data_IF_382590641515
#
_entry.id   IF_382590641515
#
_cell.length_a   1.000
_cell.length_b   1.000
_cell.length_c   1.000
_cell.angle_alpha   90.00
_cell.angle_beta   90.00
_cell.angle_gamma   90.00
#
_symmetry.space_group_name_H-M   'P 1'
#
loop_
_entity.id
_entity.type
_entity.pdbx_description
1 polymer ?
#
# COMPACT_ATOMS: atom_id res chain seq x y z
N UNK A 1 3.29 30.65 22.11
CA UNK A 1 3.56 30.35 20.82
C UNK A 1 4.28 29.22 20.57
N UNK A 2 3.70 27.58 20.98
CA UNK A 2 4.47 26.96 20.14
C UNK A 2 4.25 26.52 18.76
N UNK A 3 4.81 26.10 18.37
CA UNK A 3 5.20 25.32 16.73
C UNK A 3 3.97 24.50 16.27
N UNK A 4 3.66 25.63 15.45
CA UNK A 4 2.23 25.50 14.65
C UNK A 4 2.72 25.07 13.38
N UNK A 5 4.00 25.39 13.27
CA UNK A 5 4.31 25.14 11.32
C UNK A 5 5.16 24.01 11.24
N UNK A 6 5.70 23.11 12.81
CA UNK A 6 6.26 21.66 12.36
C UNK A 6 4.90 20.53 12.06
N UNK A 7 4.17 20.64 12.88
CA UNK A 7 2.91 20.34 12.51
C UNK A 7 2.68 19.99 11.39
N UNK A 8 2.38 21.35 10.85
CA UNK A 8 1.89 21.79 9.40
C UNK A 8 2.31 20.82 8.20
N UNK A 9 3.51 21.22 8.43
CA UNK A 9 4.59 20.59 7.48
C UNK A 9 4.32 18.57 7.55
N UNK A 10 4.64 18.34 8.56
CA UNK A 10 4.77 17.16 8.92
C UNK A 10 3.49 16.22 8.27
N UNK A 11 2.19 17.28 8.61
CA UNK A 11 0.87 16.41 7.95
C UNK A 11 0.68 16.48 6.19
N UNK A 12 1.26 17.73 5.54
CA UNK A 12 1.20 17.78 4.57
C UNK A 12 2.42 16.89 3.49
N UNK A 13 3.82 16.17 4.54
CA UNK A 13 4.33 15.33 4.25
C UNK A 13 3.46 13.79 4.62
N UNK A 14 2.79 13.66 5.46
CA UNK A 14 2.48 12.51 5.50
C UNK A 14 1.42 12.17 4.50
N UNK A 15 0.12 13.18 3.96
CA UNK A 15 -0.57 13.37 3.36
C UNK A 15 0.07 12.96 1.71
N UNK A 16 0.90 13.40 1.42
CA UNK A 16 1.99 13.43 -0.40
C UNK A 16 2.19 12.06 0.13
N UNK A 17 3.16 11.18 1.10
CA UNK A 17 3.44 9.84 1.04
C UNK A 17 2.06 8.95 1.13
N UNK A 18 1.05 9.21 1.90
CA UNK A 18 -0.04 8.72 1.52
C UNK A 18 -1.12 8.67 0.20
N UNK A 19 -0.72 9.47 -0.57
CA UNK A 19 -0.83 9.36 -2.12
C UNK A 19 0.23 8.95 -3.07
N UNK A 20 1.54 9.12 -2.55
CA UNK A 20 2.54 8.20 -3.20
C UNK A 20 2.49 7.12 -3.15
N UNK A 21 2.40 6.30 -1.76
CA UNK A 21 1.80 4.63 -2.00
C UNK A 21 0.69 4.23 -2.44
N UNK A 22 -0.56 5.09 -2.52
CA UNK A 22 -1.80 4.79 -3.11
C UNK A 22 -1.44 4.96 -5.03
N UNK A 23 -0.90 5.41 -5.46
CA UNK A 23 -0.34 5.38 -6.51
C UNK A 23 0.49 4.36 -6.77
N UNK A 24 1.22 3.78 -6.06
CA UNK A 24 2.71 2.51 -6.15
C UNK A 24 1.48 1.34 -5.77
N UNK A 25 0.78 1.36 -5.18
CA UNK A 25 -0.49 0.49 -4.85
C UNK A 25 -1.00 -0.21 -5.98
N UNK A 26 -1.59 1.10 -6.84
CA UNK A 26 -2.63 1.29 -7.66
C UNK A 26 -1.79 0.78 -9.46
N UNK A 27 -0.64 1.22 -9.53
CA UNK A 27 0.31 0.68 -10.33
C UNK A 27 0.78 -0.73 -10.48
N UNK A 28 1.24 -1.06 -9.24
CA UNK A 28 1.10 -2.36 -9.02
C UNK A 28 -0.16 -3.64 -9.19
N UNK A 29 -1.30 -3.18 -8.65
CA UNK A 29 -2.11 -4.04 -8.93
C UNK A 29 -2.56 -3.91 -10.58
N UNK A 30 -1.86 -2.80 -11.22
CA UNK A 30 -1.96 -2.90 -12.92
C UNK A 30 -1.74 -3.70 -12.92
N UNK A 31 0.25 -3.75 -13.03
CA UNK A 31 0.92 -5.03 -13.61
C UNK A 31 0.81 -6.53 -12.81
N UNK A 32 0.02 -6.85 -11.69
CA UNK A 32 -0.50 -8.11 -11.58
C UNK A 32 -1.72 -8.14 -12.33
N UNK A 33 -2.65 -7.61 -12.63
CA UNK A 33 -3.77 -7.63 -13.58
C UNK A 33 -3.20 -8.49 -14.73
N UNK A 34 -1.92 -7.29 -15.29
CA UNK A 34 -1.59 -7.68 -16.69
C UNK A 34 -0.72 -9.34 -17.02
N UNK A 35 -0.25 -9.33 -15.44
CA UNK A 35 0.63 -11.14 -15.37
C UNK A 35 -0.60 -11.64 -15.33
N UNK A 36 -1.34 -11.88 -14.23
CA UNK A 36 -2.78 -12.71 -14.28
C UNK A 36 -2.94 -12.81 -15.58
N UNK A 37 -3.68 -11.96 -16.00
CA UNK A 37 -3.97 -12.28 -17.02
C UNK A 37 -3.14 -12.81 -18.48
N UNK A 38 -1.65 -12.44 -18.37
CA UNK A 38 -1.16 -13.13 -19.31
C UNK A 38 -1.18 -14.53 -18.63
N UNK A 39 -0.62 -15.28 -17.59
CA UNK A 39 -1.18 -16.48 -17.37
C UNK A 39 -1.95 -17.43 -16.99
N UNK A 40 -3.36 -16.60 -17.49
CA UNK A 40 -4.43 -17.64 -17.61
C UNK A 40 -5.01 -18.17 -19.21
N UNK A 41 -4.20 -16.79 -20.00
CA UNK A 41 -3.99 -17.06 -21.60
C UNK A 41 -3.26 -18.15 -21.77
N UNK A 42 -1.78 -18.21 -21.50
CA UNK A 42 -0.57 -18.66 -21.46
C UNK A 42 -1.20 -20.05 -20.66
N UNK A 43 -1.81 -20.59 -19.74
CA UNK A 43 -2.36 -21.68 -19.13
C UNK A 43 -3.10 -22.30 -20.66
N UNK A 44 -3.44 -21.93 -21.48
CA UNK A 44 -4.15 -22.30 -22.57
C UNK A 44 -3.51 -22.98 -23.20
N UNK A 45 -2.26 -22.20 -23.64
CA UNK A 45 -0.95 -22.81 -24.49
C UNK A 45 0.13 -23.56 -23.54
N UNK A 46 -0.37 -24.13 -22.33
CA UNK A 46 0.36 -25.02 -21.39
C UNK A 46 0.94 -26.09 -22.05
N UNK A 47 0.41 -26.93 -23.66
CA UNK A 47 1.22 -27.55 -23.61
C UNK A 47 2.90 -27.20 -24.87
N UNK A 48 3.08 -25.52 -24.95
CA UNK A 48 4.15 -25.56 -25.56
C UNK A 48 5.31 -25.02 -25.01
N UNK A 49 4.66 -24.76 -23.92
CA UNK A 49 6.01 -24.45 -22.61
C UNK A 49 6.84 -24.94 -22.18
N UNK A 50 8.05 -24.52 -21.73
CA UNK A 50 8.93 -25.47 -21.44
C UNK A 50 9.19 -25.25 -19.65
N UNK A 51 9.85 -25.68 -18.66
CA UNK A 51 9.71 -25.92 -17.44
C UNK A 51 10.14 -24.58 -17.08
N UNK A 52 11.27 -23.63 -18.16
CA UNK A 52 11.85 -22.70 -17.72
C UNK A 52 11.28 -21.18 -17.91
N UNK A 53 10.24 -21.42 -18.83
CA UNK A 53 9.39 -20.32 -18.96
C UNK A 53 8.20 -20.15 -17.65
N UNK A 54 7.98 -21.47 -18.05
CA UNK A 54 6.70 -21.79 -16.56
C UNK A 54 7.49 -21.16 -15.03
N UNK A 55 9.04 -21.50 -14.56
CA UNK A 55 9.36 -21.00 -13.44
C UNK A 55 9.71 -19.37 -13.66
N UNK A 56 9.54 -18.63 -14.82
CA UNK A 56 10.79 -17.28 -15.21
C UNK A 56 8.94 -16.51 -15.08
N UNK A 57 7.58 -17.28 -15.26
CA UNK A 57 6.93 -16.63 -14.57
C UNK A 57 6.04 -16.95 -13.47
N UNK A 58 6.70 -18.00 -12.76
CA UNK A 58 6.35 -17.83 -10.95
C UNK A 58 7.16 -16.65 -10.25
N UNK A 59 8.74 -16.65 -10.62
CA UNK A 59 9.47 -15.99 -10.24
C UNK A 59 8.70 -14.67 -10.18
N UNK A 60 8.26 -13.93 -11.75
CA UNK A 60 7.78 -12.40 -11.87
C UNK A 60 6.20 -12.43 -11.09
N UNK A 61 5.49 -13.20 -10.69
CA UNK A 61 4.61 -13.33 -10.21
C UNK A 61 4.69 -13.09 -8.59
N UNK A 62 5.26 -14.37 -8.42
CA UNK A 62 6.34 -14.24 -6.74
C UNK A 62 6.54 -12.76 -6.32
N UNK A 63 7.65 -12.31 -7.34
CA UNK A 63 8.46 -11.02 -6.69
C UNK A 63 7.01 -9.64 -6.60
N UNK A 64 5.89 -9.56 -7.71
CA UNK A 64 5.10 -8.80 -8.16
C UNK A 64 4.20 -9.04 -6.96
N UNK A 65 3.54 -10.17 -6.26
CA UNK A 65 2.75 -10.12 -5.18
C UNK A 65 3.35 -9.71 -3.75
N UNK A 66 4.86 -10.21 -3.51
CA UNK A 66 5.43 -9.47 -2.66
C UNK A 66 5.64 -7.96 -2.53
N UNK A 67 5.30 -7.25 -3.73
CA UNK A 67 5.53 -5.80 -3.77
C UNK A 67 4.03 -5.59 -3.59
N UNK A 68 3.08 -5.96 -3.79
CA UNK A 68 1.53 -5.90 -3.65
C UNK A 68 1.62 -5.57 -2.34
N UNK A 69 1.71 -5.95 -1.47
CA UNK A 69 1.85 -6.82 0.17
C UNK A 69 2.56 -5.58 0.57
N UNK A 70 3.40 -5.32 0.13
CA UNK A 70 4.46 -4.01 1.02
C UNK A 70 4.12 -2.60 0.38
N UNK A 71 3.61 -2.34 -0.93
CA UNK A 71 3.38 -1.02 -0.94
C UNK A 71 1.57 -0.81 -0.25
N UNK A 72 1.48 -2.06 -0.26
CA UNK A 72 -0.45 -1.98 0.46
C UNK A 72 0.71 -1.63 1.80
N UNK A 73 0.82 -2.12 2.27
CA UNK A 73 1.34 -1.88 3.75
C UNK A 73 2.10 -0.82 4.26
N UNK A 74 2.97 -0.40 3.33
CA UNK A 74 3.33 1.31 3.56
C UNK A 74 2.29 1.87 3.57
N UNK A 75 1.31 2.00 2.41
CA UNK A 75 -0.26 3.01 2.69
C UNK A 75 -0.50 3.21 4.01
N UNK A 76 -0.82 1.56 4.64
CA UNK A 76 -1.73 1.66 5.87
C UNK A 76 -0.93 2.52 6.89
N UNK A 77 0.38 2.48 6.87
CA UNK A 77 1.60 3.19 7.95
C UNK A 77 0.97 4.44 7.79
N UNK A 78 1.36 5.31 6.45
CA UNK A 78 1.32 6.41 6.54
C UNK A 78 -0.03 6.51 6.62
N UNK A 79 -1.08 6.30 6.52
CA UNK A 79 -2.35 7.19 6.41
C UNK A 79 -2.46 7.24 8.31
N UNK A 80 -2.16 6.05 8.97
CA UNK A 80 -2.06 5.64 10.24
C UNK A 80 -1.00 7.02 11.22
N UNK A 81 -0.22 7.36 10.67
CA UNK A 81 0.89 8.67 10.54
C UNK A 81 -0.27 9.75 10.38
N UNK A 82 -0.85 10.06 9.44
CA UNK A 82 -1.72 10.95 8.91
C UNK A 82 -2.59 11.78 9.63
N UNK A 83 -3.29 10.44 10.21
CA UNK A 83 -4.32 10.55 10.75
C UNK A 83 -3.88 11.07 12.24
N UNK A 84 -2.75 10.21 13.11
CA UNK A 84 -2.14 11.01 14.55
C UNK A 84 -1.98 12.16 14.25
N UNK A 85 -1.22 12.67 13.08
CA UNK A 85 -0.87 14.33 12.70
C UNK A 85 -1.96 15.21 13.09
N UNK A 86 -2.89 14.69 12.37
CA UNK A 86 -4.63 15.68 12.31
C UNK A 86 -5.11 15.69 13.45
N UNK A 87 -5.02 14.49 14.08
CA UNK A 87 -6.25 14.19 15.42
C UNK A 87 -5.52 14.38 16.67
N UNK A 88 -4.10 14.09 16.77
CA UNK A 88 -3.50 14.17 17.77
C UNK A 88 -4.15 12.57 18.38
N UNK A 89 -4.94 11.96 18.17
CA UNK A 89 -4.99 10.42 18.58
C UNK A 89 -4.51 9.17 18.14
N UNK A 90 -4.13 8.04 18.47
CA UNK A 90 -3.57 7.19 17.76
C UNK A 90 -4.60 6.74 16.80
N UNK A 91 -4.25 6.33 15.59
CA UNK A 91 -5.23 5.66 14.26
C UNK A 91 -5.38 4.14 15.10
N UNK A 92 -6.34 4.08 14.71
CA UNK A 92 -7.28 2.67 14.45
C UNK A 92 -6.57 1.58 13.66
N UNK A 93 -6.89 0.77 14.83
CA UNK A 93 -5.57 -0.51 14.12
C UNK A 93 -5.43 -0.92 13.04
N UNK A 94 -4.72 -0.80 12.28
CA UNK A 94 -3.99 -0.98 10.80
C UNK A 94 -4.47 -2.37 11.01
N UNK A 95 -4.98 -2.81 9.63
CA UNK A 95 -5.77 -3.90 9.11
C UNK A 95 -4.26 -5.33 9.32
N UNK A 96 -4.75 -5.98 10.29
CA UNK A 96 -3.87 -6.91 10.84
C UNK A 96 -3.76 -8.23 9.87
N UNK A 97 -4.63 -8.33 9.22
CA UNK A 97 -4.61 -9.12 7.63
C UNK A 97 -2.99 -8.88 6.92
N UNK A 98 -3.27 -8.19 6.42
CA UNK A 98 -1.92 -6.91 6.15
C UNK A 98 -1.03 -6.85 6.89
N UNK A 99 -1.12 -6.59 7.71
CA UNK A 99 0.59 -6.60 8.66
C UNK A 99 1.06 -7.70 8.83
N UNK A 100 -0.10 -9.03 9.28
CA UNK A 100 0.26 -10.44 9.43
C UNK A 100 0.97 -10.96 8.30
N UNK A 101 0.49 -10.58 7.36
CA UNK A 101 1.23 -11.07 5.66
C UNK A 101 2.27 -10.45 5.54
N UNK A 102 2.57 -9.24 5.47
CA UNK A 102 3.85 -8.39 4.99
C UNK A 102 4.92 -9.27 6.90
N UNK A 103 4.53 -9.37 7.98
CA UNK A 103 5.44 -10.49 8.76
C UNK A 103 5.79 -11.63 7.92
N UNK A 104 4.80 -12.06 7.77
CA UNK A 104 4.66 -13.68 7.42
C UNK A 104 5.84 -13.63 6.20
N UNK A 105 5.82 -12.45 5.24
CA UNK A 105 6.78 -12.90 4.02
C UNK A 105 7.91 -12.46 4.49
N UNK A 106 8.13 -11.70 5.82
CA UNK A 106 9.42 -10.99 6.13
C UNK A 106 10.57 -12.34 6.35
N UNK A 107 9.57 -12.98 7.24
CA UNK A 107 10.46 -14.21 7.85
C UNK A 107 9.83 -15.51 7.05
N UNK A 108 10.20 -16.06 6.07
CA UNK A 108 9.48 -16.56 5.27
C UNK A 108 11.12 -17.83 4.72
N UNK A 109 11.88 -17.13 5.07
CA UNK A 109 13.11 -18.13 4.80
C UNK A 109 13.22 -18.58 6.13
N UNK A 110 12.66 -18.78 7.37
CA UNK A 110 12.56 -19.15 8.49
C UNK A 110 11.62 -20.16 8.55
N UNK A 111 10.55 -20.43 7.74
CA UNK A 111 9.77 -20.98 7.48
C UNK A 111 9.85 -22.60 6.80
N UNK A 112 9.30 -23.98 7.63
CA UNK A 112 8.73 -24.88 6.96
C UNK A 112 8.02 -25.13 5.77
N UNK A 113 8.27 -25.65 4.68
CA UNK A 113 7.45 -25.77 3.27
C UNK A 113 6.55 -26.96 3.68
N UNK A 114 5.32 -27.28 3.92
CA UNK A 114 4.73 -28.35 4.45
C UNK A 114 3.21 -28.33 2.78
N UNK A 115 3.65 -29.15 1.78
CA UNK A 115 2.64 -29.44 0.94
C UNK A 115 2.36 -27.80 -0.26
N UNK A 116 3.41 -27.40 -0.32
CA UNK A 116 3.44 -26.49 -1.04
C UNK A 116 2.70 -25.13 -0.26
N UNK A 117 2.72 -25.04 0.87
CA UNK A 117 2.48 -24.36 2.15
C UNK A 117 3.50 -23.77 3.15
N UNK A 118 3.80 -22.77 2.96
CA UNK A 118 4.74 -22.39 4.51
C UNK A 118 4.02 -22.50 5.56
N UNK A 119 4.40 -23.01 6.74
CA UNK A 119 4.10 -23.12 8.00
C UNK A 119 5.37 -22.52 8.42
N UNK A 120 4.70 -21.86 10.05
CA UNK A 120 5.79 -21.81 11.28
C UNK A 120 4.92 -21.68 12.79
N UNK A 121 5.63 -22.26 13.59
CA UNK A 121 5.18 -22.00 14.82
C UNK A 121 5.61 -20.25 15.50
N UNK A 122 6.00 -19.74 14.84
CA UNK A 122 6.60 -18.30 14.62
C UNK A 122 4.69 -17.49 14.64
N UNK A 123 5.09 -16.57 15.13
CA UNK A 123 3.30 -15.88 15.30
C UNK A 123 2.98 -15.65 14.64
N UNK A 124 3.31 -14.75 12.93
CA UNK A 124 3.29 -14.67 12.13
C UNK A 124 2.35 -15.29 10.96
N UNK A 125 3.07 -16.60 10.89
CA UNK A 125 2.39 -17.50 10.01
C UNK A 125 1.31 -18.56 10.75
N UNK A 126 1.40 -18.26 11.55
CA UNK A 126 0.59 -19.12 12.61
C UNK A 126 -0.77 -18.92 12.57
N UNK A 127 -0.57 -17.04 13.10
CA UNK A 127 -2.08 -15.99 12.77
C UNK A 127 -2.65 -16.34 11.30
N UNK A 128 -1.80 -16.41 10.20
CA UNK A 128 -2.78 -15.99 9.07
C UNK A 128 -3.16 -18.00 8.60
N UNK A 129 -2.83 -18.75 9.30
CA UNK A 129 -2.72 -20.24 9.00
C UNK A 129 -2.05 -20.65 7.76
N UNK A 130 -0.84 -20.13 8.08
CA UNK A 130 0.25 -20.20 6.72
C UNK A 130 0.06 -19.47 5.56
N UNK A 131 1.06 -19.62 4.51
CA UNK A 131 0.80 -18.80 3.48
C UNK A 131 0.84 -19.65 2.39
N UNK A 132 0.37 -19.77 1.43
CA UNK A 132 -0.24 -20.69 0.20
C UNK A 132 1.25 -19.90 -0.97
N UNK A 133 1.99 -21.06 -1.27
CA UNK A 133 3.21 -20.42 -2.51
C UNK A 133 2.35 -20.80 -3.84
N UNK A 134 1.88 -21.05 -3.94
CA UNK A 134 0.98 -20.92 -5.25
C UNK A 134 1.09 -19.58 -5.42
N UNK A 135 1.21 -18.96 -7.02
CA UNK A 135 0.98 -17.66 -7.25
C UNK A 135 -0.14 -18.13 -8.97
N UNK A 136 -0.68 -17.22 -8.85
CA UNK A 136 -1.38 -17.01 -10.17
C UNK A 136 -3.47 -17.00 -9.76
N UNK A 137 -3.09 -16.64 -8.70
CA UNK A 137 -4.89 -16.13 -8.15
C UNK A 137 -4.83 -14.71 -8.00
N UNK A 138 -6.18 -14.34 -7.95
CA UNK A 138 -6.73 -13.26 -7.64
C UNK A 138 -6.37 -12.77 -6.10
N UNK A 139 -6.17 -14.05 -5.54
CA UNK A 139 -5.90 -13.60 -3.92
C UNK A 139 -4.17 -13.55 -3.81
N UNK A 140 -3.72 -12.51 -3.14
CA UNK A 140 -2.33 -12.47 -2.71
C UNK A 140 -2.18 -14.04 -1.42
N UNK A 141 -1.82 -14.50 -1.73
CA UNK A 141 -1.13 -16.01 -0.75
C UNK A 141 -2.27 -16.70 -0.47
N UNK A 142 -3.86 -16.37 -0.48
CA UNK A 142 -5.12 -17.12 -0.05
C UNK A 142 -5.57 -16.18 0.74
N UNK A 143 -4.60 -14.83 1.19
CA UNK A 143 -5.11 -13.80 2.55
C UNK A 143 -6.19 -12.55 1.90
N UNK A 144 -5.32 -11.86 0.77
CA UNK A 144 -6.04 -10.66 0.53
C UNK A 144 -6.27 -10.55 -0.93
N UNK A 145 -7.36 -10.16 -0.90
CA UNK A 145 -7.87 -9.65 -2.57
C UNK A 145 -6.52 -8.29 -3.35
N UNK A 146 -6.37 -9.01 -4.44
CA UNK A 146 -5.70 -7.94 -5.21
C UNK A 146 -6.83 -6.67 -5.76
N UNK A 147 -7.78 -6.88 -5.97
CA UNK A 147 -8.90 -6.16 -6.45
C UNK A 147 -9.31 -5.41 -5.06
N UNK A 148 -9.54 -5.41 -3.97
CA UNK A 148 -10.06 -5.01 -3.29
C UNK A 148 -8.81 -4.00 -2.71
N UNK A 149 -7.66 -4.35 -2.64
CA UNK A 149 -6.78 -3.64 -2.24
C UNK A 149 -6.71 -2.38 -3.11
N UNK A 150 -6.65 -2.59 -4.43
CA UNK A 150 -6.73 -1.72 -5.72
C UNK A 150 -7.26 -0.49 -5.80
N UNK A 151 -9.33 -1.07 -5.03
CA UNK A 151 -10.13 -0.05 -4.97
C UNK A 151 -10.05 1.07 -3.35
N UNK A 152 -9.23 0.36 -2.82
CA UNK A 152 -9.23 1.20 -1.64
C UNK A 152 -7.97 2.55 -1.65
N UNK A 153 -7.30 1.35 -2.21
CA UNK A 153 -5.80 2.59 -2.96
C UNK A 153 -6.35 3.58 -3.65
N UNK A 154 -7.33 3.49 -4.56
CA UNK A 154 -7.75 4.82 -5.51
C UNK A 154 -8.90 5.61 -4.76
N UNK A 155 -9.60 4.85 -3.54
CA UNK A 155 -10.17 5.91 -2.79
C UNK A 155 -9.43 6.77 -1.69
N UNK A 156 -8.28 6.13 -1.77
CA UNK A 156 -7.20 6.55 -0.81
C UNK A 156 -6.36 8.10 -1.34
N UNK A 157 -6.18 7.73 -2.51
CA UNK A 157 -5.27 8.30 -3.43
C UNK A 157 -6.22 9.80 -3.45
N UNK A 158 -7.49 9.68 -3.88
CA UNK A 158 -8.56 10.78 -4.62
C UNK A 158 -8.50 11.46 -3.40
N UNK A 159 -8.71 10.68 -1.98
CA UNK A 159 -8.79 10.92 -0.65
C UNK A 159 -7.83 12.57 -0.08
N UNK A 160 -6.53 11.61 0.06
CA UNK A 160 -5.08 12.59 0.25
C UNK A 160 -4.79 13.85 -0.83
N UNK A 161 -5.24 13.12 -2.14
CA UNK A 161 -5.66 14.53 -3.31
C UNK A 161 -6.17 15.60 -3.23
N UNK A 162 -7.52 15.25 -2.40
CA UNK A 162 -8.34 16.38 -2.00
C UNK A 162 -7.79 17.35 -0.63
N UNK A 163 -7.20 16.88 0.12
CA UNK A 163 -6.86 17.37 1.97
C UNK A 163 -5.69 18.06 0.53
N UNK A 164 -4.65 17.70 0.15
CA UNK A 164 -3.38 18.56 -0.28
C UNK A 164 -3.81 19.59 -1.11
N UNK A 165 -5.05 19.93 -1.95
CA UNK A 165 -5.56 21.17 -2.99
C UNK A 165 -6.20 21.79 -1.21
N UNK A 166 -7.25 21.29 -0.61
CA UNK A 166 -7.55 22.18 0.54
C UNK A 166 -6.78 22.70 1.08
N UNK A 167 -5.55 22.21 1.62
CA UNK A 167 -4.89 22.98 2.59
C UNK A 167 -3.68 23.92 1.92
N UNK A 168 -3.77 23.67 0.40
CA UNK A 168 -2.85 24.53 -0.39
C UNK A 168 -3.61 25.83 -1.01
N UNK A 169 -5.06 25.59 -0.63
CA UNK A 169 -5.97 26.76 -0.56
C UNK A 169 -6.08 27.87 0.46
N UNK A 170 -6.09 26.74 1.52
CA UNK A 170 -6.21 27.85 3.33
C UNK A 170 -4.73 28.46 3.26
N UNK A 171 -4.03 28.52 2.45
CA UNK A 171 -2.33 29.06 2.69
C UNK A 171 -2.44 29.65 1.86
N UNK A 172 -2.80 30.06 0.32
CA UNK A 172 -2.96 30.78 -0.40
C UNK A 172 -3.83 32.11 0.45
N UNK A 173 -4.93 31.27 0.55
CA UNK A 173 -6.19 32.50 1.71
C UNK A 173 -6.08 33.51 2.19
N UNK A 174 -4.80 32.62 3.03
CA UNK A 174 -4.39 33.65 4.59
C UNK A 174 -3.00 34.54 3.87
N UNK A 175 -2.38 34.07 2.66
CA UNK A 175 -1.05 34.77 2.04
C UNK A 175 -1.47 36.26 1.73
N UNK A 176 -2.97 36.22 0.86
CA UNK A 176 -3.29 37.03 0.30
C UNK A 176 -4.47 38.12 1.89
N UNK A 177 -4.86 37.47 2.84
CA UNK A 177 -5.50 38.87 3.71
C UNK A 177 -4.02 39.06 4.38
N UNK A 178 -2.80 38.61 5.25
CA UNK A 178 -1.78 39.03 5.37
C UNK A 178 -1.45 40.42 4.68
N UNK A 179 -0.82 39.93 3.12
CA UNK A 179 -0.91 40.96 1.90
C UNK A 179 -2.18 42.63 2.57
N UNK A 180 -2.96 41.76 2.05
CA UNK A 180 -4.06 42.86 2.14
C UNK A 180 -4.10 43.78 3.40
N UNK A 181 -4.00 43.17 4.70
CA UNK A 181 -3.43 43.95 6.03
C UNK A 181 -2.32 44.52 5.81
N UNK A 182 -1.25 44.35 5.23
CA UNK A 182 -0.07 45.03 5.40
C UNK A 182 -0.41 46.56 4.25
N UNK A 183 -1.11 45.91 3.22
CA UNK A 183 -1.05 47.35 2.15
C UNK A 183 -1.79 48.23 3.32
N UNK A 184 -3.13 48.12 3.76
CA UNK A 184 -4.22 48.93 4.61
C UNK A 184 -2.68 49.64 5.78
N UNK A 185 -1.80 49.18 6.58
CA UNK A 185 -0.93 49.93 7.39
C UNK A 185 -0.11 50.57 7.30
N UNK A 186 0.47 50.87 5.64
CA UNK A 186 0.83 51.33 5.13
C UNK A 186 0.68 52.37 4.52
N UNK A 187 -0.52 52.93 4.39
CA UNK A 187 -1.37 53.88 3.56
C UNK A 187 -1.94 54.79 5.03
#
# INVERSE_FOLDING_TARGET
>A
MADDGGNTENSEFAASMVHTWAEAVVRQADRLDALLAYLDNDGRHHEYMDDSDLLQDFRQAWAESHQMVSASYQLERWRGRQHTLRTGEKAPVTDMKLKHLRDALEHLDEADIQQGRAVSDERSLHKIGGLDLEVGSRWLFDHVSIDDLKRDARERAAAAEAELEGTAGDRAASLAEDDAIEAQRGS
#
